data_IF_250068896950
#
_entry.id   IF_250068896950
#
_cell.length_a   1.000
_cell.length_b   1.000
_cell.length_c   1.000
_cell.angle_alpha   90.00
_cell.angle_beta   90.00
_cell.angle_gamma   90.00
#
_symmetry.space_group_name_H-M   'P 1'
#
loop_
_entity.id
_entity.type
_entity.pdbx_description
1 polymer ?
#
# COMPACT_ATOMS: atom_id res chain seq x y z
N UNK A 1 -35.71 -8.76 -32.99
CA UNK A 1 -34.49 -8.80 -33.59
C UNK A 1 -33.07 -8.55 -33.44
N UNK A 2 -32.93 -9.41 -32.48
CA UNK A 2 -30.93 -9.48 -31.64
C UNK A 2 -30.02 -9.14 -32.40
N UNK A 3 -29.90 -8.19 -32.62
CA UNK A 3 -28.16 -7.09 -33.35
C UNK A 3 -26.99 -8.42 -33.27
N UNK A 4 -26.57 -8.75 -34.52
CA UNK A 4 -25.30 -9.70 -34.67
C UNK A 4 -24.07 -8.95 -33.89
N UNK A 5 -23.98 -9.19 -32.28
CA UNK A 5 -22.57 -8.46 -32.06
C UNK A 5 -21.51 -9.19 -33.18
N UNK A 6 -20.66 -8.33 -33.92
CA UNK A 6 -19.37 -8.34 -34.17
C UNK A 6 -18.36 -8.93 -33.27
N UNK A 7 -18.66 -9.99 -33.16
CA UNK A 7 -17.75 -10.75 -32.40
C UNK A 7 -16.04 -10.22 -32.83
N UNK A 8 -15.46 -9.10 -32.20
CA UNK A 8 -14.31 -8.88 -32.61
C UNK A 8 -13.70 -9.98 -32.68
N UNK A 9 -12.51 -10.55 -33.82
CA UNK A 9 -11.29 -11.65 -33.73
C UNK A 9 -10.87 -11.59 -32.33
N UNK A 10 -10.60 -12.39 -31.46
CA UNK A 10 -9.50 -12.82 -30.50
C UNK A 10 -8.25 -12.88 -31.44
N UNK A 11 -7.64 -12.18 -31.92
CA UNK A 11 -6.07 -12.09 -32.51
C UNK A 11 -5.52 -13.10 -31.77
N UNK A 12 -5.06 -14.49 -32.47
CA UNK A 12 -4.04 -15.54 -31.79
C UNK A 12 -2.78 -14.26 -31.30
N UNK A 13 -3.14 -14.01 -29.70
CA UNK A 13 -2.02 -13.12 -29.36
C UNK A 13 -0.85 -13.89 -28.87
N UNK A 14 0.10 -13.87 -29.65
CA UNK A 14 1.34 -14.48 -29.38
C UNK A 14 1.55 -14.67 -28.11
N UNK A 15 2.09 -15.65 -26.86
CA UNK A 15 2.26 -15.80 -25.95
C UNK A 15 3.00 -15.06 -25.36
N UNK A 16 4.22 -14.76 -26.26
CA UNK A 16 5.43 -13.58 -25.53
C UNK A 16 4.96 -12.36 -25.40
N UNK A 17 3.81 -12.30 -26.59
CA UNK A 17 3.37 -10.75 -25.88
C UNK A 17 2.53 -10.67 -24.54
N UNK A 18 1.62 -11.97 -24.20
CA UNK A 18 1.12 -12.05 -22.83
C UNK A 18 2.31 -11.63 -21.88
N UNK A 19 3.69 -12.31 -22.23
CA UNK A 19 4.41 -12.45 -20.99
C UNK A 19 4.82 -10.95 -21.19
N UNK A 20 4.90 -10.04 -21.93
CA UNK A 20 5.77 -8.56 -22.07
C UNK A 20 4.59 -7.97 -21.44
N UNK A 21 3.64 -8.22 -21.71
CA UNK A 21 2.25 -7.02 -21.37
C UNK A 21 2.39 -7.41 -19.20
N UNK A 22 2.25 -8.85 -18.92
CA UNK A 22 2.47 -8.95 -17.62
C UNK A 22 3.55 -8.33 -16.76
N UNK A 23 4.53 -8.62 -17.96
CA UNK A 23 6.48 -7.17 -17.14
C UNK A 23 6.05 -6.20 -17.23
N UNK A 24 5.13 -5.93 -18.02
CA UNK A 24 4.92 -4.10 -17.73
C UNK A 24 3.99 -3.54 -16.91
N UNK A 25 2.84 -4.85 -16.47
CA UNK A 25 2.30 -4.39 -15.71
C UNK A 25 2.97 -4.50 -13.89
N UNK A 26 4.31 -5.61 -13.92
CA UNK A 26 4.53 -5.69 -12.86
C UNK A 26 5.63 -4.44 -12.34
N UNK A 27 6.39 -3.97 -13.74
CA UNK A 27 6.93 -2.31 -13.34
C UNK A 27 6.58 -1.37 -13.15
N UNK A 28 5.31 -1.18 -13.47
CA UNK A 28 4.55 -0.07 -12.90
C UNK A 28 4.01 -0.07 -11.76
N UNK A 29 3.67 -1.49 -11.04
CA UNK A 29 3.16 -1.96 -9.66
C UNK A 29 4.53 -1.52 -8.77
N UNK A 30 5.61 -1.39 -9.38
CA UNK A 30 7.44 -1.34 -8.82
C UNK A 30 7.49 -0.10 -8.23
N UNK A 31 7.17 0.64 -9.74
CA UNK A 31 7.36 2.22 -9.56
C UNK A 31 6.32 3.23 -8.45
N UNK A 32 5.29 2.54 -9.04
CA UNK A 32 3.99 2.90 -8.09
C UNK A 32 4.60 3.08 -6.41
N UNK A 33 5.18 1.50 -6.23
CA UNK A 33 5.13 1.24 -4.68
C UNK A 33 6.23 2.16 -4.25
N UNK A 34 7.56 2.44 -5.58
CA UNK A 34 8.69 3.00 -4.42
C UNK A 34 8.10 4.61 -4.47
N UNK A 35 7.01 5.05 -5.42
CA UNK A 35 6.53 6.74 -4.75
C UNK A 35 5.63 6.51 -4.08
N UNK A 36 5.34 5.57 -3.41
CA UNK A 36 4.34 5.24 -2.21
C UNK A 36 5.01 5.43 -1.04
N UNK A 37 6.81 5.01 -1.38
CA UNK A 37 6.85 5.38 0.15
C UNK A 37 7.89 6.46 0.40
N UNK A 38 8.07 7.23 -0.37
CA UNK A 38 8.22 8.83 -0.27
C UNK A 38 7.12 9.55 0.22
N UNK A 39 7.28 9.65 1.02
CA UNK A 39 6.38 10.72 2.14
C UNK A 39 6.81 12.59 1.74
N UNK A 40 6.10 12.84 0.99
CA UNK A 40 5.99 14.41 0.97
C UNK A 40 5.04 15.17 1.68
N UNK A 41 5.19 15.37 2.71
CA UNK A 41 4.16 16.08 3.31
C UNK A 41 4.15 17.83 3.16
N UNK A 42 3.32 18.21 2.66
CA UNK A 42 2.77 19.81 2.30
C UNK A 42 2.20 20.26 3.49
N UNK A 43 3.17 21.34 3.97
CA UNK A 43 2.42 22.34 5.13
C UNK A 43 2.52 23.79 4.50
N UNK A 44 1.58 24.34 3.91
CA UNK A 44 1.36 25.49 3.42
C UNK A 44 2.48 25.96 2.06
N UNK A 45 2.63 27.34 1.90
CA UNK A 45 3.91 27.33 1.69
C UNK A 45 5.32 26.85 1.31
N UNK A 46 5.41 26.48 3.01
CA UNK A 46 6.80 25.87 3.10
C UNK A 46 6.87 24.30 2.70
N UNK A 47 7.77 24.14 1.35
CA UNK A 47 7.90 22.97 0.76
C UNK A 47 9.17 22.44 1.74
N UNK A 48 8.98 21.07 2.40
CA UNK A 48 10.00 21.02 3.56
C UNK A 48 10.09 19.51 2.80
N UNK A 49 11.56 20.18 1.67
CA UNK A 49 11.77 19.47 0.74
C UNK A 49 13.12 18.04 1.03
N UNK A 50 12.66 18.36 2.50
CA UNK A 50 13.91 16.89 3.06
C UNK A 50 12.40 15.54 2.92
N UNK A 51 13.44 14.65 2.38
CA UNK A 51 12.66 13.02 2.89
C UNK A 51 12.63 12.39 4.32
N UNK A 52 11.27 13.76 4.84
CA UNK A 52 11.28 13.18 6.13
C UNK A 52 11.12 11.63 6.18
N UNK A 53 11.92 10.42 6.40
CA UNK A 53 11.31 9.29 6.36
C UNK A 53 10.17 9.19 7.58
N UNK A 54 9.15 7.94 7.68
CA UNK A 54 8.73 8.32 8.75
C UNK A 54 9.26 7.76 9.84
N UNK A 55 10.06 6.73 9.44
CA UNK A 55 11.35 6.75 10.82
C UNK A 55 11.86 7.48 11.71
N UNK A 56 12.50 8.65 10.79
CA UNK A 56 12.54 10.13 11.82
C UNK A 56 11.65 10.85 12.64
N UNK A 57 10.53 10.88 11.96
CA UNK A 57 9.08 11.37 12.75
C UNK A 57 9.11 10.23 14.24
N UNK A 58 8.46 9.00 13.64
CA UNK A 58 8.75 8.03 14.50
C UNK A 58 9.85 8.22 16.02
N UNK A 59 11.18 7.96 15.56
CA UNK A 59 12.24 8.35 16.60
C UNK A 59 12.60 9.53 16.90
N UNK A 60 11.88 10.60 17.09
CA UNK A 60 11.20 11.97 17.22
C UNK A 60 10.27 11.66 18.96
N UNK A 61 9.14 11.03 18.40
CA UNK A 61 8.39 10.91 18.75
C UNK A 61 8.63 9.49 19.95
N UNK A 62 8.71 8.94 19.61
CA UNK A 62 9.23 7.43 20.46
C UNK A 62 10.56 8.28 21.70
N UNK A 63 11.51 9.33 21.32
CA UNK A 63 12.83 9.97 22.07
C UNK A 63 12.04 10.92 23.27
N UNK A 64 10.77 11.52 23.04
CA UNK A 64 10.21 12.48 23.72
C UNK A 64 9.33 11.82 24.73
N UNK A 65 8.57 10.52 23.98
CA UNK A 65 7.82 9.48 25.35
C UNK A 65 8.57 8.84 26.11
N UNK A 66 9.83 8.51 25.60
CA UNK A 66 10.84 7.67 26.69
C UNK A 66 11.52 8.94 27.59
N UNK A 67 11.78 10.00 26.69
CA UNK A 67 12.16 11.06 28.02
C UNK A 67 10.73 11.72 29.02
N UNK A 68 9.59 12.07 28.67
CA UNK A 68 9.03 12.08 29.23
C UNK A 68 8.57 11.25 30.39
N UNK A 69 8.06 9.81 29.95
CA UNK A 69 8.50 8.52 31.14
C UNK A 69 9.38 8.71 31.84
N UNK A 70 10.84 8.90 31.80
CA UNK A 70 11.88 8.92 32.24
C UNK A 70 11.73 9.96 33.78
N UNK A 71 11.50 10.89 32.95
CA UNK A 71 11.52 12.34 34.07
C UNK A 71 9.68 11.63 35.02
N UNK A 72 8.88 11.46 34.35
CA UNK A 72 7.96 11.05 34.89
C UNK A 72 8.16 10.75 36.38
N UNK A 73 8.91 8.95 35.70
CA UNK A 73 9.00 8.06 36.75
C UNK A 73 10.05 8.59 38.19
N UNK A 74 10.99 9.55 37.58
CA UNK A 74 12.02 10.36 38.46
C UNK A 74 11.20 11.14 39.46
N UNK A 75 10.31 11.74 38.75
CA UNK A 75 9.34 13.22 39.63
C UNK A 75 8.61 12.03 40.64
N UNK A 76 7.90 11.15 40.49
CA UNK A 76 7.51 10.16 41.16
C UNK A 76 8.09 9.85 41.99
N UNK A 77 9.21 9.34 42.41
CA UNK A 77 10.12 8.96 43.79
C UNK A 77 10.38 10.30 44.51
N UNK A 78 10.10 11.44 43.87
CA UNK A 78 10.37 12.60 44.95
C UNK A 78 9.38 12.91 45.59
N UNK A 79 9.26 13.01 46.86
CA UNK A 79 7.46 13.07 47.87
C UNK A 79 6.54 13.83 47.18
N UNK A 80 7.34 15.36 46.92
CA UNK A 80 6.72 16.57 46.99
C UNK A 80 6.41 16.33 45.75
N UNK A 81 6.45 16.34 44.82
CA UNK A 81 5.94 16.02 43.54
C UNK A 81 5.55 14.71 42.61
N UNK A 82 4.85 13.39 43.54
CA UNK A 82 4.22 12.35 42.97
C UNK A 82 3.19 12.36 42.26
N UNK A 83 1.91 13.79 42.62
CA UNK A 83 0.76 13.75 41.80
C UNK A 83 1.40 14.31 40.18
N UNK A 84 2.33 15.22 40.11
CA UNK A 84 2.81 15.69 38.89
C UNK A 84 3.89 14.90 38.11
N UNK A 85 4.16 13.50 39.01
CA UNK A 85 5.26 12.41 37.77
C UNK A 85 4.43 11.41 37.89
N UNK A 86 2.94 11.42 37.95
CA UNK A 86 1.95 10.70 37.68
C UNK A 86 1.25 10.98 36.65
N UNK A 87 0.96 12.19 36.39
CA UNK A 87 0.10 13.06 35.47
C UNK A 87 1.19 13.00 34.00
N UNK A 88 2.77 13.15 34.53
CA UNK A 88 3.44 12.96 33.10
C UNK A 88 3.70 11.52 32.91
N UNK A 89 3.46 10.89 33.78
CA UNK A 89 3.19 9.45 32.59
C UNK A 89 2.29 8.75 32.26
N UNK A 90 1.09 9.23 32.75
CA UNK A 90 -0.02 9.25 32.19
C UNK A 90 -0.19 9.95 30.91
N UNK A 91 0.25 11.17 31.18
CA UNK A 91 0.51 12.03 29.51
C UNK A 91 0.70 11.46 28.38
N UNK A 92 2.44 11.06 28.92
CA UNK A 92 3.50 10.41 27.96
C UNK A 92 2.54 8.80 26.88
N UNK A 93 2.08 8.20 27.80
CA UNK A 93 1.09 7.28 27.43
C UNK A 93 0.14 7.23 26.51
N UNK A 94 -0.83 8.61 26.69
CA UNK A 94 -1.53 9.55 26.01
C UNK A 94 -1.05 9.50 25.07
N UNK A 95 0.03 10.27 24.92
CA UNK A 95 0.61 11.03 23.08
C UNK A 95 0.98 10.06 22.83
N UNK A 96 1.52 9.23 23.03
CA UNK A 96 1.93 7.92 22.18
C UNK A 96 0.88 7.04 21.95
N UNK A 97 -0.56 6.72 22.54
CA UNK A 97 -1.07 6.24 21.97
C UNK A 97 -1.95 6.93 20.68
N UNK A 98 -2.27 8.45 21.31
CA UNK A 98 -2.69 8.97 20.01
C UNK A 98 -1.68 9.25 18.43
N UNK A 99 -0.50 9.43 18.83
CA UNK A 99 0.28 9.40 17.89
C UNK A 99 0.09 7.79 16.91
N UNK A 100 0.23 7.13 17.28
CA UNK A 100 0.01 5.46 17.01
C UNK A 100 -1.07 5.30 16.28
N UNK A 101 -2.66 6.27 16.69
CA UNK A 101 -3.65 6.22 16.14
C UNK A 101 -3.97 7.52 14.99
N UNK A 102 -2.79 8.40 15.05
CA UNK A 102 -2.46 9.40 13.50
C UNK A 102 -1.60 8.47 12.38
N UNK A 103 -0.50 7.78 12.99
CA UNK A 103 0.29 6.95 12.27
C UNK A 103 -0.53 6.10 11.18
N UNK A 104 -1.46 5.60 12.11
CA UNK A 104 -2.39 4.19 11.73
C UNK A 104 -3.54 4.72 10.45
N UNK A 105 -3.78 5.82 11.06
CA UNK A 105 -4.77 6.30 10.03
C UNK A 105 -4.52 7.28 8.36
N UNK A 106 -3.13 7.33 8.75
CA UNK A 106 -2.89 8.16 7.43
C UNK A 106 -2.33 6.94 6.45
N UNK A 107 -1.49 5.85 7.04
CA UNK A 107 -1.58 4.40 6.78
C UNK A 107 -2.53 4.22 6.15
N UNK A 108 -3.83 3.83 6.77
CA UNK A 108 -4.91 3.18 5.95
C UNK A 108 -5.22 3.83 4.82
N UNK A 109 -5.43 5.26 5.29
CA UNK A 109 -5.61 6.36 4.31
C UNK A 109 -4.77 5.85 2.71
N UNK A 110 -3.67 6.13 2.91
CA UNK A 110 -2.46 5.60 1.40
C UNK A 110 -2.92 4.11 1.20
N UNK A 111 -2.95 3.50 2.22
CA UNK A 111 -3.43 2.03 1.51
C UNK A 111 -5.21 1.73 0.56
N UNK A 112 -6.00 2.83 1.28
CA UNK A 112 -7.17 2.99 0.74
C UNK A 112 -6.97 3.66 -1.11
N UNK A 113 -6.01 4.91 -0.58
CA UNK A 113 -6.02 5.61 -2.17
C UNK A 113 -5.11 5.01 -3.48
N UNK A 114 -4.03 4.30 -3.05
CA UNK A 114 -2.98 3.32 -3.64
C UNK A 114 -4.42 1.95 -4.23
N UNK A 115 -5.41 1.75 -3.21
CA UNK A 115 -6.18 0.81 -3.94
C UNK A 115 -7.32 1.49 -4.64
N UNK A 116 -7.53 2.52 -4.78
CA UNK A 116 -8.24 3.31 -5.17
C UNK A 116 -8.31 3.36 -6.60
N UNK A 117 -6.54 3.87 -7.16
CA UNK A 117 -5.63 3.87 -8.13
C UNK A 117 -5.57 2.50 -8.85
N UNK A 118 -4.82 1.84 -7.95
CA UNK A 118 -4.68 0.03 -8.85
C UNK A 118 -6.01 -0.52 -8.79
N UNK A 119 -7.06 -0.73 -8.17
CA UNK A 119 -8.65 -1.32 -8.09
C UNK A 119 -9.55 -0.13 -9.01
N UNK A 120 -8.80 1.20 -9.54
CA UNK A 120 -9.19 1.69 -10.89
C UNK A 120 -10.35 0.91 -11.63
N UNK A 121 -11.49 1.38 -12.04
CA UNK A 121 -12.88 0.48 -12.23
C UNK A 121 -11.80 -0.25 -14.27
N UNK A 122 -10.80 0.21 -15.01
CA UNK A 122 -10.03 0.47 -16.04
C UNK A 122 -8.89 -0.51 -15.78
N UNK A 123 -8.31 -0.63 -14.78
CA UNK A 123 -7.35 -1.58 -14.39
C UNK A 123 -7.89 -3.30 -13.87
N UNK A 124 -9.27 -2.90 -13.27
CA UNK A 124 -10.23 -4.01 -13.04
C UNK A 124 -10.96 -5.12 -14.27
N UNK A 125 -10.79 -4.20 -15.28
CA UNK A 125 -11.18 -4.23 -16.80
C UNK A 125 -10.03 -5.33 -17.67
N UNK A 126 -8.67 -4.15 -17.14
CA UNK A 126 -7.47 -4.79 -17.91
C UNK A 126 -7.58 -6.18 -17.46
N UNK A 127 -7.42 -6.38 -16.36
CA UNK A 127 -7.05 -7.77 -15.46
C UNK A 127 -7.43 -9.23 -15.43
N UNK A 128 -8.96 -8.28 -15.71
CA UNK A 128 -10.35 -9.62 -15.99
C UNK A 128 -10.23 -10.06 -17.74
N UNK A 129 -9.39 -9.01 -18.11
CA UNK A 129 -9.16 -9.85 -19.99
C UNK A 129 -8.10 -10.50 -19.61
N UNK A 130 -7.45 -10.56 -19.11
CA UNK A 130 -5.71 -10.85 -19.43
C UNK A 130 -6.17 -12.40 -18.22
N UNK A 131 -6.85 -12.76 -17.48
CA UNK A 131 -7.54 -13.49 -17.17
C UNK A 131 -8.38 -14.57 -17.85
N UNK A 132 -9.22 -13.80 -18.80
CA UNK A 132 -9.85 -14.42 -19.98
C UNK A 132 -8.77 -15.28 -20.76
N UNK A 133 -8.19 -14.10 -21.27
CA UNK A 133 -7.23 -14.72 -22.34
C UNK A 133 -6.07 -15.78 -22.11
N UNK A 134 -6.35 -15.80 -21.00
CA UNK A 134 -4.85 -16.88 -19.68
C UNK A 134 -5.79 -18.57 -19.97
N UNK A 135 -6.98 -18.55 -19.72
CA UNK A 135 -7.87 -19.59 -19.09
C UNK A 135 -7.87 -20.17 -20.50
N UNK A 136 -8.51 -19.51 -21.72
CA UNK A 136 -8.46 -19.60 -23.26
C UNK A 136 -7.01 -20.27 -23.73
N UNK A 137 -6.06 -19.80 -23.62
CA UNK A 137 -4.85 -20.16 -23.60
C UNK A 137 -4.65 -21.71 -23.41
N UNK A 138 -5.07 -21.80 -22.00
CA UNK A 138 -4.81 -23.20 -21.14
C UNK A 138 -5.79 -24.32 -21.93
N UNK A 139 -6.60 -23.66 -22.04
CA UNK A 139 -7.77 -24.93 -22.69
C UNK A 139 -7.17 -25.21 -24.01
N UNK A 140 -7.06 -24.10 -24.96
CA UNK A 140 -6.25 -24.76 -26.15
C UNK A 140 -5.21 -25.42 -26.09
N UNK A 141 -4.49 -25.18 -25.29
CA UNK A 141 -3.11 -26.15 -24.78
C UNK A 141 -3.53 -27.45 -24.50
N UNK A 142 -4.56 -27.75 -23.74
CA UNK A 142 -4.96 -28.92 -23.00
C UNK A 142 -5.82 -29.44 -23.75
N UNK A 143 -6.71 -29.10 -25.00
CA UNK A 143 -7.09 -29.88 -26.15
C UNK A 143 -6.44 -30.19 -26.52
N UNK A 144 -5.20 -29.16 -27.26
CA UNK A 144 -3.70 -29.84 -28.06
C UNK A 144 -3.39 -31.29 -27.77
N UNK A 145 -3.43 -31.08 -26.19
CA UNK A 145 -2.33 -32.21 -25.71
C UNK A 145 -3.28 -33.42 -25.31
N UNK A 146 -4.65 -33.81 -25.31
CA UNK A 146 -5.86 -34.35 -24.91
C UNK A 146 -5.68 -35.26 -26.74
N UNK A 147 -5.83 -34.74 -27.59
CA UNK A 147 -5.47 -35.30 -29.11
C UNK A 147 -4.77 -35.97 -29.49
N UNK A 148 -3.11 -35.37 -28.49
CA UNK A 148 -2.13 -36.47 -29.21
C UNK A 148 -2.13 -37.29 -28.67
N UNK A 149 -2.49 -38.21 -27.33
CA UNK A 149 -2.68 -39.00 -26.63
C UNK A 149 -3.72 -40.37 -26.82
N UNK A 150 -4.59 -39.97 -28.41
CA UNK A 150 -5.66 -40.98 -29.01
C UNK A 150 -4.86 -41.49 -29.84
N UNK A 151 -4.00 -41.18 -30.69
CA UNK A 151 -3.52 -41.49 -32.00
C UNK A 151 -2.76 -42.28 -31.93
#
# INVERSE_FOLDING_TARGET
>A
MPEARTLVPVMRRDPSEVVADLREVERQLNEAWKDISTWQVHIGPVKVNKVMTSRSWFLVLVSVCVFAFAAGVALTLIKETKELGIALVVGSIFAAASFLGQVWTVQVQKEHQVSGDLWGAEQRRHLQRLIEAREKLVDERDAASGGAVRG
#
